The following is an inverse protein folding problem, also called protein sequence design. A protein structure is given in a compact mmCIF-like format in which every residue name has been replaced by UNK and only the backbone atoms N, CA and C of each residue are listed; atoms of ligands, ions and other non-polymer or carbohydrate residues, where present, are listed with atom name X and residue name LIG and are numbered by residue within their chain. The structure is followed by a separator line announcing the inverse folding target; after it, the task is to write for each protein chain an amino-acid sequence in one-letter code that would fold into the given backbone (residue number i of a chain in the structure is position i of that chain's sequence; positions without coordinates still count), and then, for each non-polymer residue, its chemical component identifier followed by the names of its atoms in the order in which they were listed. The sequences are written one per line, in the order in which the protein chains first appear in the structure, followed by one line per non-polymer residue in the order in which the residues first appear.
data_IF_772937467973
#
_entry.id   IF_772937467973
#
_cell.length_a   1.000
_cell.length_b   1.000
_cell.length_c   1.000
_cell.angle_alpha   90.00
_cell.angle_beta   90.00
_cell.angle_gamma   90.00
#
_symmetry.space_group_name_H-M   'P 1'
#
loop_
_entity.id
_entity.type
_entity.pdbx_description
1 polymer ?
#
# COMPACT_ATOMS: atom_id res chain seq x y z
N UNK A 1 2.54 -0.65 18.01
CA UNK A 1 2.79 -1.24 16.34
C UNK A 1 2.17 -0.50 15.78
N UNK A 2 2.84 0.18 14.64
CA UNK A 2 2.27 0.73 13.68
C UNK A 2 2.44 0.75 12.28
N UNK A 3 1.18 0.59 10.99
CA UNK A 3 1.84 0.57 9.69
C UNK A 3 2.73 1.38 9.46
N UNK A 4 3.99 1.60 8.37
CA UNK A 4 4.39 2.44 7.82
C UNK A 4 3.68 3.65 7.06
N UNK A 5 3.19 2.39 6.15
CA UNK A 5 1.86 2.98 5.03
C UNK A 5 0.55 2.39 5.11
N UNK A 6 -0.19 2.73 4.89
CA UNK A 6 -1.47 2.24 5.00
C UNK A 6 -2.01 1.34 3.63
N UNK A 7 -2.32 0.05 3.58
CA UNK A 7 -2.52 -0.50 2.33
C UNK A 7 -3.54 -0.37 1.52
N UNK A 8 -4.56 0.26 2.17
CA UNK A 8 -6.02 0.93 1.49
C UNK A 8 -6.12 2.37 0.96
N UNK A 9 -5.56 3.56 2.05
CA UNK A 9 -5.92 4.51 2.12
C UNK A 9 -4.72 4.93 1.73
N UNK A 10 -3.11 4.51 1.34
CA UNK A 10 -2.11 5.32 1.15
C UNK A 10 -1.74 6.25 2.01
N UNK A 11 -2.30 6.40 3.05
CA UNK A 11 -1.58 7.61 4.17
C UNK A 11 -0.05 7.01 4.48
N UNK A 12 1.00 7.90 4.74
CA UNK A 12 1.90 7.95 5.50
C UNK A 12 2.23 8.21 6.74
N UNK A 13 2.99 6.96 7.26
CA UNK A 13 3.28 7.56 9.06
C UNK A 13 4.41 8.38 9.08
N UNK A 14 4.74 9.40 9.94
CA UNK A 14 6.03 10.05 10.34
C UNK A 14 6.31 8.89 11.08
N UNK A 15 7.49 8.18 10.77
CA UNK A 15 8.25 7.33 11.61
C UNK A 15 9.13 7.90 12.54
N UNK A 16 9.44 8.89 12.16
CA UNK A 16 10.66 9.87 13.21
C UNK A 16 9.91 10.40 14.28
N UNK A 17 8.82 10.80 14.06
CA UNK A 17 7.84 11.38 15.30
C UNK A 17 7.29 10.32 16.05
N UNK A 18 6.71 9.24 15.24
CA UNK A 18 6.37 8.48 16.45
C UNK A 18 7.39 7.17 16.97
N UNK A 19 8.44 7.18 16.86
CA UNK A 19 9.75 6.54 17.22
C UNK A 19 10.61 7.55 18.18
N UNK A 20 10.30 8.68 18.29
CA UNK A 20 11.05 9.79 18.63
C UNK A 20 9.68 9.71 20.33
N UNK A 21 8.74 9.79 20.01
CA UNK A 21 7.29 9.66 21.24
C UNK A 21 7.89 8.00 21.42
N UNK A 22 7.63 7.02 20.99
CA UNK A 22 7.87 5.67 21.70
C UNK A 22 9.44 5.68 22.83
N UNK A 23 10.34 6.33 22.20
CA UNK A 23 11.64 6.34 22.91
C UNK A 23 11.53 7.57 24.13
N UNK A 24 10.89 8.43 24.00
CA UNK A 24 10.80 9.59 25.15
C UNK A 24 9.57 8.74 26.34
N UNK A 25 8.48 7.84 25.94
CA UNK A 25 8.22 6.86 27.16
C UNK A 25 8.35 5.86 26.97
N UNK A 26 10.00 5.38 26.77
CA UNK A 26 10.47 4.25 27.60
C UNK A 26 9.75 2.67 26.43
N UNK A 27 8.82 2.90 25.62
CA UNK A 27 7.94 1.79 24.85
C UNK A 27 9.03 1.75 23.36
N UNK A 28 8.48 0.13 23.32
CA UNK A 28 9.07 -0.36 21.78
C UNK A 28 8.48 0.16 21.01
N UNK A 29 8.86 0.42 19.63
CA UNK A 29 8.51 0.88 18.59
C UNK A 29 8.48 -0.32 17.61
N UNK A 30 7.69 -0.58 16.98
CA UNK A 30 7.33 -1.59 15.69
C UNK A 30 6.63 -1.17 14.31
N UNK A 31 6.85 -1.31 13.36
CA UNK A 31 6.54 -0.79 11.98
C UNK A 31 6.32 -1.70 11.06
N UNK A 32 4.98 -1.88 10.46
CA UNK A 32 4.88 -2.64 9.30
C UNK A 32 4.94 -1.86 8.18
N UNK A 33 6.18 -2.20 7.68
CA UNK A 33 7.00 -1.74 6.20
C UNK A 33 6.69 -2.25 5.51
N UNK A 34 5.86 -3.05 5.12
CA UNK A 34 5.56 -3.87 3.85
C UNK A 34 5.16 -3.24 2.64
N UNK A 35 4.44 -1.95 2.72
CA UNK A 35 4.07 -0.98 1.66
C UNK A 35 5.19 0.05 1.47
N UNK A 36 6.18 0.01 2.57
CA UNK A 36 6.92 0.83 2.72
C UNK A 36 8.87 0.27 2.32
N UNK A 37 9.03 -0.56 2.26
CA UNK A 37 10.30 -1.19 1.67
C UNK A 37 10.32 -1.09 0.30
N UNK A 38 11.14 -0.89 -0.66
CA UNK A 38 11.19 -1.03 -1.80
C UNK A 38 10.97 0.44 -2.13
N UNK A 39 10.35 0.84 -1.79
CA UNK A 39 9.44 2.52 -2.20
C UNK A 39 10.13 3.76 -1.21
N UNK A 40 10.76 3.36 -0.14
CA UNK A 40 10.70 4.56 0.27
C UNK A 40 12.44 4.29 1.05
N UNK A 41 12.99 5.50 1.41
CA UNK A 41 14.53 5.11 2.36
C UNK A 41 14.23 5.11 3.60
N UNK A 42 15.10 4.14 4.44
CA UNK A 42 15.05 3.97 5.61
C UNK A 42 16.40 3.67 6.09
N UNK A 43 16.64 4.86 6.96
CA UNK A 43 17.56 4.78 7.81
C UNK A 43 17.72 4.50 9.49
N UNK A 44 18.01 3.25 9.55
CA UNK A 44 17.55 2.40 10.95
C UNK A 44 18.84 2.91 11.48
N UNK A 45 19.85 3.64 11.26
CA UNK A 45 20.76 4.46 12.26
C UNK A 45 20.58 5.43 13.11
N UNK A 46 19.82 6.36 12.41
CA UNK A 46 18.91 7.49 12.58
C UNK A 46 17.88 7.54 12.88
N UNK A 47 16.70 6.70 12.59
CA UNK A 47 15.27 6.92 13.04
C UNK A 47 15.29 5.22 14.15
N UNK A 48 14.93 5.50 15.96
CA UNK A 48 15.22 4.06 16.49
C UNK A 48 13.88 3.16 16.56
N UNK A 49 13.36 3.30 15.33
CA UNK A 49 12.62 1.79 15.75
C UNK A 49 13.01 0.50 15.64
N UNK A 50 12.17 -0.53 17.21
CA UNK A 50 12.91 -1.45 17.45
C UNK A 50 13.01 -2.32 16.42
N UNK A 51 11.32 -2.87 16.01
CA UNK A 51 11.49 -3.96 15.41
C UNK A 51 10.83 -2.95 13.68
N UNK A 52 10.91 -4.21 12.88
CA UNK A 52 10.01 -3.47 11.50
C UNK A 52 9.88 -4.95 10.46
N UNK A 53 9.31 -5.27 10.02
CA UNK A 53 8.54 -6.22 9.14
C UNK A 53 8.49 -5.57 7.72
N UNK A 54 8.68 -7.02 6.82
CA UNK A 54 8.83 -6.51 5.35
C UNK A 54 8.60 -7.39 4.58
N UNK A 55 7.91 -8.03 3.60
CA UNK A 55 7.18 -8.63 2.49
C UNK A 55 7.95 -8.66 0.95
N UNK A 56 8.57 -9.54 0.87
CA UNK A 56 9.86 -9.30 -0.83
C UNK A 56 8.41 -9.06 -1.80
N UNK A 57 7.36 -9.76 -2.11
CA UNK A 57 5.78 -9.57 -3.09
C UNK A 57 5.57 -8.34 -3.27
N UNK A 58 5.78 -7.12 -2.46
CA UNK A 58 5.49 -5.79 -2.41
C UNK A 58 6.32 -5.23 -3.23
N UNK A 59 7.62 -5.56 -3.39
CA UNK A 59 8.50 -4.98 -4.48
C UNK A 59 9.32 -5.97 -5.63
N UNK A 60 8.43 -6.52 -6.31
CA UNK A 60 8.64 -7.48 -7.35
C UNK A 60 9.17 -9.17 -6.63
N UNK A 61 9.69 -8.95 -5.60
CA UNK A 61 10.21 -10.27 -5.35
C UNK A 61 9.24 -11.22 -5.02
N UNK A 62 10.08 -12.91 -4.31
CA UNK A 62 9.25 -13.78 -4.16
C UNK A 62 8.06 -13.76 -3.20
N UNK A 63 6.73 -14.64 -3.33
CA UNK A 63 6.23 -14.97 -2.33
C UNK A 63 6.45 -16.07 -0.99
N UNK A 64 5.33 -15.59 -0.24
CA UNK A 64 6.40 -16.50 0.83
C UNK A 64 7.14 -16.27 2.03
N UNK A 65 8.19 -14.94 1.12
CA UNK A 65 9.40 -14.49 2.00
C UNK A 65 9.96 -12.85 1.97
N UNK A 66 9.97 -12.23 3.41
CA UNK A 66 10.02 -11.02 4.05
C UNK A 66 11.35 -11.30 5.32
N UNK A 67 11.81 -10.28 5.53
CA UNK A 67 12.47 -10.13 6.34
C UNK A 67 12.15 -8.99 7.52
N UNK A 68 12.65 -9.40 9.16
CA UNK A 68 12.07 -8.50 10.24
C UNK A 68 13.62 -7.98 10.55
N UNK A 69 13.39 -6.57 10.33
CA UNK A 69 14.61 -5.93 11.72
C UNK A 69 14.11 -6.21 12.86
N UNK A 70 15.38 -6.48 13.50
CA UNK A 70 15.24 -6.65 15.27
C UNK A 70 16.26 -5.75 15.40
N UNK A 71 16.32 -4.66 16.32
CA UNK A 71 16.99 -4.06 16.92
C UNK A 71 17.84 -4.60 18.11
N UNK A 72 19.26 -4.54 18.34
CA UNK A 72 20.00 -5.17 19.57
C UNK A 72 19.22 -4.85 20.66
N UNK A 73 19.85 -5.86 21.47
CA UNK A 73 19.23 -5.45 22.96
C UNK A 73 17.55 -5.34 22.99
N UNK A 74 17.23 -5.61 22.43
CA UNK A 74 15.15 -5.45 22.21
C UNK A 74 15.06 -6.23 23.32
N UNK A 75 15.46 -7.61 23.92
CA UNK A 75 15.57 -8.46 24.79
C UNK A 75 14.32 -9.38 24.11
N UNK A 76 13.98 -9.77 22.72
CA UNK A 76 13.18 -10.36 21.91
C UNK A 76 13.69 -12.08 22.21
N UNK A 77 12.63 -13.07 22.65
CA UNK A 77 13.35 -14.20 22.68
C UNK A 77 12.37 -15.02 21.31
N UNK A 78 13.16 -15.90 21.04
CA UNK A 78 12.15 -16.92 20.18
C UNK A 78 11.00 -17.77 20.21
N UNK A 79 10.17 -17.46 19.57
CA UNK A 79 8.46 -18.07 19.69
C UNK A 79 8.82 -19.45 18.70
N UNK A 80 9.76 -19.71 17.98
CA UNK A 80 9.94 -20.49 16.87
C UNK A 80 10.95 -21.88 16.91
N UNK A 81 10.56 -22.44 17.92
CA UNK A 81 11.97 -23.29 18.61
C UNK A 81 12.32 -24.51 17.96
N UNK A 82 13.72 -24.88 17.93
CA UNK A 82 14.39 -25.70 17.08
C UNK A 82 15.97 -25.72 16.90
N UNK A 83 16.65 -25.52 15.72
CA UNK A 83 17.67 -25.22 15.23
C UNK A 83 17.78 -24.10 15.42
N UNK A 84 19.10 -23.55 15.24
CA UNK A 84 19.78 -21.77 15.58
C UNK A 84 19.81 -20.83 14.45
N UNK A 85 18.86 -21.41 13.27
CA UNK A 85 18.80 -20.50 12.37
C UNK A 85 18.61 -19.27 12.92
N UNK A 86 18.63 -18.53 12.13
CA UNK A 86 18.48 -16.32 12.14
C UNK A 86 19.15 -16.16 13.27
N UNK A 87 20.38 -16.87 13.67
CA UNK A 87 20.73 -16.01 15.31
C UNK A 87 20.16 -16.91 16.42
N UNK A 88 19.51 -18.16 16.08
CA UNK A 88 18.20 -18.35 17.36
C UNK A 88 16.90 -18.10 17.51
N UNK A 89 16.83 -17.19 16.31
CA UNK A 89 15.52 -16.05 16.44
C UNK A 89 14.53 -16.92 16.16
N UNK A 90 14.69 -17.67 15.03
CA UNK A 90 13.38 -18.50 13.81
C UNK A 90 14.20 -19.80 13.73
N UNK A 91 13.90 -20.61 14.43
CA UNK A 91 14.25 -21.89 14.00
C UNK A 91 13.64 -22.43 12.50
N UNK A 92 14.59 -23.42 11.62
CA UNK A 92 14.04 -24.13 10.83
C UNK A 92 14.60 -23.67 9.27
N UNK A 93 14.89 -24.66 8.12
CA UNK A 93 15.90 -24.16 7.51
C UNK A 93 15.46 -22.97 6.56
N UNK A 94 16.63 -22.27 6.18
CA UNK A 94 16.57 -20.95 5.33
C UNK A 94 15.91 -21.49 3.74
N UNK A 95 15.14 -20.91 3.07
CA UNK A 95 14.86 -20.71 1.88
C UNK A 95 15.73 -19.70 1.16
N UNK A 96 16.89 -20.76 1.27
CA UNK A 96 17.95 -19.56 0.16
C UNK A 96 17.53 -19.36 -0.91
N UNK A 97 16.79 -19.72 -2.06
CA UNK A 97 16.71 -19.39 -3.11
C UNK A 97 15.67 -17.94 -3.27
N UNK A 98 14.75 -18.52 -2.34
CA UNK A 98 13.61 -17.27 -2.25
C UNK A 98 14.51 -15.83 -1.32
N UNK A 99 15.31 -16.16 -0.53
CA UNK A 99 16.52 -14.63 -0.20
C UNK A 99 17.33 -14.13 -1.25
N UNK A 100 17.81 -15.45 -1.78
CA UNK A 100 18.42 -14.74 -2.85
C UNK A 100 17.54 -13.90 -3.83
N UNK A 101 16.25 -14.08 -4.27
CA UNK A 101 15.30 -13.86 -5.11
C UNK A 101 14.94 -12.18 -4.34
N UNK A 102 14.60 -12.36 -2.65
CA UNK A 102 14.17 -10.98 -2.25
C UNK A 102 15.57 -10.30 -2.16
N UNK A 103 16.76 -10.63 -1.92
CA UNK A 103 17.90 -9.48 -1.89
C UNK A 103 18.15 -8.72 -3.45
N UNK A 104 17.58 -9.34 -4.40
CA UNK A 104 17.69 -9.34 -6.19
C UNK A 104 16.85 -8.55 -6.38
N UNK A 105 15.80 -8.28 -5.61
CA UNK A 105 14.55 -7.49 -5.84
C UNK A 105 14.46 -6.16 -5.09
N UNK A 106 15.29 -6.32 -3.94
CA UNK A 106 15.08 -4.88 -3.03
C UNK A 106 16.76 -3.98 -3.94
N UNK A 107 17.79 -5.12 -4.29
CA UNK A 107 18.88 -4.18 -5.24
C UNK A 107 18.01 -3.79 -6.15
N UNK A 108 17.52 -3.70 -6.88
CA UNK A 108 16.43 -3.22 -8.30
C UNK A 108 15.98 -2.12 -7.83
N UNK A 109 14.49 -2.08 -6.89
CA UNK A 109 13.96 -1.16 -6.23
C UNK A 109 15.06 -0.12 -5.28
N UNK A 110 15.81 -0.44 -5.15
CA UNK A 110 16.64 0.87 -4.24
C UNK A 110 17.54 1.31 -5.97
N UNK A 111 17.94 1.04 -6.35
CA UNK A 111 18.36 1.09 -7.55
C UNK A 111 18.13 1.91 -8.31
N UNK A 112 16.84 2.19 -8.91
CA UNK A 112 15.76 2.88 -9.44
C UNK A 112 14.59 3.53 -8.58
N UNK A 113 14.89 3.16 -7.31
CA UNK A 113 13.65 4.25 -6.41
C UNK A 113 13.37 5.52 -6.90
N UNK A 114 14.28 6.71 -6.92
CA UNK A 114 13.87 7.93 -7.63
C UNK A 114 13.22 8.12 -8.58
N UNK A 115 13.88 7.38 -10.03
CA UNK A 115 13.22 7.02 -11.45
C UNK A 115 11.98 6.81 -10.90
N UNK A 116 11.82 5.49 -10.47
CA UNK A 116 10.37 5.12 -10.52
C UNK A 116 9.04 5.79 -10.22
N UNK A 117 9.48 6.35 -9.17
CA UNK A 117 9.31 7.34 -7.86
C UNK A 117 8.45 8.28 -8.72
N UNK A 118 9.38 9.03 -9.38
CA UNK A 118 8.67 10.15 -10.39
C UNK A 118 8.18 10.00 -11.16
N UNK A 119 8.12 8.98 -11.94
CA UNK A 119 7.34 8.53 -12.90
C UNK A 119 6.10 7.57 -12.60
N UNK A 120 6.04 6.96 -11.48
CA UNK A 120 4.49 6.55 -11.11
C UNK A 120 3.94 7.55 -10.36
N UNK A 121 4.65 8.73 -9.53
CA UNK A 121 3.86 9.51 -9.35
C UNK A 121 3.24 10.90 -10.46
N UNK A 122 3.65 10.36 -11.37
CA UNK A 122 3.42 11.37 -12.51
C UNK A 122 1.93 10.93 -13.22
N UNK A 123 1.77 8.96 -13.38
CA UNK A 123 0.80 8.24 -13.70
C UNK A 123 -0.42 8.88 -12.18
N UNK A 124 -0.03 8.81 -10.80
CA UNK A 124 -0.58 9.24 -10.17
C UNK A 124 -1.83 10.56 -10.25
N UNK A 125 -0.58 11.79 -10.20
CA UNK A 125 -1.18 12.79 -10.55
C UNK A 125 -1.91 12.64 -11.93
N UNK A 126 -1.64 12.21 -12.73
CA UNK A 126 -2.55 12.11 -13.74
C UNK A 126 -3.94 12.05 -13.70
N UNK A 127 -4.11 10.65 -13.08
CA UNK A 127 -4.99 9.82 -13.08
C UNK A 127 -6.28 10.83 -11.60
N UNK A 128 -5.00 11.44 -10.60
CA UNK A 128 -6.02 12.31 -9.69
C UNK A 128 -6.88 13.69 -10.41
N UNK A 129 -6.41 14.03 -11.81
CA UNK A 129 -6.67 15.44 -11.85
C UNK A 129 -7.62 14.49 -12.75
N UNK A 130 -8.04 13.46 -13.46
CA UNK A 130 -8.82 13.02 -14.33
C UNK A 130 -10.07 12.98 -13.67
N UNK A 131 -10.11 12.34 -12.43
CA UNK A 131 -10.99 12.09 -11.54
C UNK A 131 -11.30 13.02 -10.91
N UNK A 132 -10.96 14.35 -10.61
CA UNK A 132 -11.33 15.81 -10.20
C UNK A 132 -12.27 16.10 -11.56
N UNK A 133 -11.31 16.10 -12.70
CA UNK A 133 -12.10 16.57 -13.95
C UNK A 133 -14.04 15.65 -14.07
N UNK A 134 -13.74 14.46 -14.08
CA UNK A 134 -14.57 13.57 -14.50
C UNK A 134 -15.82 13.81 -13.10
N UNK A 135 -15.35 13.79 -11.96
CA UNK A 135 -16.25 13.49 -10.86
C UNK A 135 -16.19 14.43 -9.74
N UNK A 136 -16.21 15.99 -9.88
CA UNK A 136 -15.96 16.73 -9.09
C UNK A 136 -16.54 16.56 -7.62
N UNK A 137 -17.46 15.82 -7.28
CA UNK A 137 -17.41 15.35 -6.14
C UNK A 137 -17.04 14.41 -5.57
N UNK A 138 -15.98 13.41 -6.00
CA UNK A 138 -15.21 12.27 -5.68
C UNK A 138 -14.68 12.77 -4.46
N UNK A 139 -14.64 11.56 -3.48
CA UNK A 139 -13.89 12.10 -2.56
C UNK A 139 -12.50 10.75 -2.07
N UNK A 140 -11.48 11.43 -1.87
CA UNK A 140 -10.32 11.27 -2.04
C UNK A 140 -10.11 10.61 0.27
N UNK A 141 -10.25 9.39 0.09
CA UNK A 141 -9.68 9.00 1.53
C UNK A 141 -8.49 8.80 1.56
N UNK A 142 -8.36 8.96 2.92
CA UNK A 142 -7.09 9.39 3.74
C UNK A 142 -6.17 9.97 3.62
N UNK A 143 -6.57 11.22 2.48
CA UNK A 143 -5.41 12.00 2.02
C UNK A 143 -4.52 11.67 0.58
N UNK A 144 -5.09 10.42 -0.10
CA UNK A 144 -4.65 10.00 -0.93
C UNK A 144 -4.50 11.01 -2.29
N UNK A 145 -4.45 11.83 -1.85
CA UNK A 145 -4.52 13.26 -3.62
C UNK A 145 -3.98 13.82 -2.91
N UNK A 146 -3.46 14.04 -1.80
CA UNK A 146 -2.10 14.50 -1.23
C UNK A 146 -0.58 13.67 -1.09
N UNK A 147 0.28 14.23 -2.18
CA UNK A 147 1.22 13.68 -2.30
C UNK A 147 2.28 13.45 -1.36
N UNK A 148 2.47 14.53 -0.12
CA UNK A 148 3.36 14.55 0.68
C UNK A 148 2.53 13.60 1.72
N UNK A 149 1.57 13.35 2.31
CA UNK A 149 0.88 12.57 3.44
C UNK A 149 0.48 11.11 2.34
N UNK A 150 0.76 10.79 1.39
CA UNK A 150 0.14 9.06 1.15
C UNK A 150 1.11 8.86 0.04
N UNK A 151 1.38 7.73 0.05
CA UNK A 151 2.23 6.80 -1.44
C UNK A 151 1.67 6.95 -2.86
N UNK A 152 2.64 7.62 -3.29
CA UNK A 152 2.71 7.16 -4.67
C UNK A 152 1.76 6.11 -5.40
N UNK A 153 2.13 4.96 -4.78
CA UNK A 153 1.63 3.59 -5.68
C UNK A 153 0.26 3.27 -5.49
N UNK A 154 -0.53 4.05 -4.63
CA UNK A 154 -2.07 3.81 -4.86
C UNK A 154 -3.03 5.08 -4.86
N UNK A 155 -4.33 5.12 -4.93
CA UNK A 155 -5.28 5.98 -5.05
C UNK A 155 -6.51 5.73 -4.27
N UNK A 156 -7.07 5.96 -3.55
CA UNK A 156 -8.82 5.61 -2.89
C UNK A 156 -9.44 6.09 -3.22
N UNK A 157 -10.29 6.63 -4.03
CA UNK A 157 -11.25 7.25 -4.05
C UNK A 157 -12.80 6.68 -4.30
N UNK A 158 -13.77 7.13 -3.41
CA UNK A 158 -15.13 7.26 -3.32
C UNK A 158 -15.95 8.22 -4.30
N UNK A 159 -16.76 7.34 -5.44
CA UNK A 159 -17.08 7.45 -6.08
C UNK A 159 -18.70 7.74 -6.11
N UNK A 160 -19.18 8.77 -6.81
CA UNK A 160 -20.76 9.49 -6.48
C UNK A 160 -21.45 7.99 -7.22
N UNK A 161 -21.49 7.20 -7.28
CA UNK A 161 -22.31 6.25 -7.74
C UNK A 161 -22.91 5.97 -6.30
N UNK A 162 -24.95 5.48 -7.11
CA UNK A 162 -25.22 4.51 -6.18
C UNK A 162 -25.28 3.27 -5.86
N UNK A 163 -25.99 3.25 -4.97
CA UNK A 163 -25.58 1.64 -4.05
C UNK A 163 -26.11 0.88 -4.81
N UNK A 164 -26.45 0.86 -5.86
CA UNK A 164 -27.00 -0.50 -7.23
C UNK A 164 -25.33 -0.46 -8.15
N UNK A 165 -25.22 0.62 -8.62
CA UNK A 165 -24.19 1.23 -9.18
C UNK A 165 -22.60 0.09 -8.60
N UNK A 166 -22.45 1.02 -7.31
CA UNK A 166 -21.72 0.56 -6.34
C UNK A 166 -21.19 -0.96 -6.34
N UNK A 167 -22.53 -1.80 -6.21
CA UNK A 167 -22.54 -3.11 -6.10
C UNK A 167 -21.40 -4.07 -7.30
N UNK A 168 -21.79 -3.21 -8.65
CA UNK A 168 -21.46 -3.42 -9.69
C UNK A 168 -19.70 -3.12 -10.34
N UNK A 169 -19.58 -1.83 -9.29
CA UNK A 169 -18.59 -1.30 -10.65
C UNK A 169 -17.21 -1.79 -10.79
N UNK A 170 -16.99 -2.46 -9.76
CA UNK A 170 -15.35 -3.47 -9.85
C UNK A 170 -15.99 -4.59 -10.58
N UNK A 171 -16.77 -5.14 -10.72
CA UNK A 171 -17.05 -6.55 -11.49
C UNK A 171 -17.39 -5.57 -13.32
N UNK A 172 -17.85 -4.54 -13.40
CA UNK A 172 -18.14 -3.39 -14.53
C UNK A 172 -16.34 -3.35 -15.56
N UNK A 173 -15.60 -2.93 -14.02
CA UNK A 173 -14.46 -2.55 -14.80
C UNK A 173 -13.70 -3.90 -15.17
N UNK A 174 -13.23 -5.01 -14.42
CA UNK A 174 -13.20 -6.66 -14.46
C UNK A 174 -13.10 -6.87 -15.91
N UNK A 175 -14.33 -6.83 -16.10
CA UNK A 175 -14.79 -7.35 -17.64
C UNK A 175 -14.68 -5.59 -18.77
N UNK A 176 -14.08 -4.94 -18.28
CA UNK A 176 -13.53 -3.92 -19.22
C UNK A 176 -11.84 -4.44 -18.98
N UNK A 177 -11.30 -5.63 -18.56
CA UNK A 177 -9.94 -5.51 -18.75
C UNK A 177 -9.22 -4.20 -17.34
N UNK A 178 -10.48 -3.60 -16.80
CA UNK A 178 -9.69 -3.34 -15.42
C UNK A 178 -9.78 -3.58 -13.73
N UNK A 179 -8.24 -3.83 -13.18
CA UNK A 179 -8.02 -4.77 -12.30
C UNK A 179 -8.20 -3.64 -10.81
N UNK A 180 -9.02 -3.41 -10.17
CA UNK A 180 -8.89 -2.52 -9.40
C UNK A 180 -9.74 -2.98 -7.58
N UNK A 181 -9.46 -2.77 -6.88
CA UNK A 181 -9.65 -3.44 -5.61
C UNK A 181 -11.02 -2.87 -4.87
N UNK A 182 -11.73 -2.98 -4.45
CA UNK A 182 -12.53 -2.70 -3.21
C UNK A 182 -12.37 -3.26 -1.77
N UNK A 183 -11.84 -2.16 -0.68
CA UNK A 183 -11.29 -2.28 -0.09
C UNK A 183 -9.96 -2.78 0.23
N UNK A 184 -9.53 -3.92 1.46
CA UNK A 184 -8.46 -4.66 1.05
C UNK A 184 -8.82 -5.86 0.43
N UNK A 185 -7.44 -5.98 -0.22
CA UNK A 185 -7.61 -7.36 -1.33
C UNK A 185 -7.25 -8.31 -0.07
N UNK A 186 -6.63 -8.63 1.13
CA UNK A 186 -6.62 -9.48 1.53
C UNK A 186 -7.90 -9.64 2.06
N UNK A 187 -8.80 -9.24 2.28
CA UNK A 187 -10.26 -9.61 2.56
C UNK A 187 -11.65 -9.30 1.78
N UNK A 188 -11.13 -10.20 0.36
CA UNK A 188 -11.90 -10.23 -0.79
C UNK A 188 -12.91 -11.66 -1.13
N UNK A 189 -12.96 -12.21 0.41
CA UNK A 189 -14.02 -13.10 0.60
C UNK A 189 -14.88 -12.63 2.29
N UNK A 190 -14.61 -11.16 2.47
CA UNK A 190 -15.50 -10.82 3.90
C UNK A 190 -16.66 -10.42 3.31
N UNK A 191 -17.87 -10.62 4.08
CA UNK A 191 -19.34 -9.58 3.68
C UNK A 191 -19.43 -8.48 4.96
N UNK A 192 -17.96 -8.65 5.54
CA UNK A 192 -17.87 -7.66 6.91
C UNK A 192 -17.47 -5.99 6.30
N UNK A 193 -17.31 -5.75 4.72
CA UNK A 193 -16.35 -4.45 3.95
C UNK A 193 -15.03 -4.10 4.76
N UNK A 194 -14.00 -3.11 4.47
CA UNK A 194 -12.96 -2.35 4.81
C UNK A 194 -13.15 -1.81 6.42
N UNK A 195 -12.85 -2.27 6.95
CA UNK A 195 -12.45 -2.17 8.55
C UNK A 195 -11.67 -0.57 8.28
N UNK A 196 -11.04 -0.32 7.48
CA UNK A 196 -10.69 0.91 7.47
C UNK A 196 -10.78 2.02 7.01
N UNK A 197 -12.18 1.76 5.70
CA UNK A 197 -12.78 2.90 5.31
C UNK A 197 -14.19 3.20 6.25
N UNK A 198 -14.66 2.37 6.99
CA UNK A 198 -15.72 2.30 7.79
C UNK A 198 -15.49 3.11 8.97
N UNK A 199 -13.99 3.41 9.46
CA UNK A 199 -13.40 4.77 10.15
C UNK A 199 -13.32 5.82 9.82
N UNK A 200 -13.32 5.93 8.33
CA UNK A 200 -13.43 7.22 7.72
C UNK A 200 -15.20 7.93 7.40
N UNK A 201 -15.19 9.21 7.48
CA UNK A 201 -16.13 10.15 7.40
C UNK A 201 -16.49 10.38 5.56
N UNK A 202 -16.37 8.69 4.82
CA UNK A 202 -16.85 8.83 3.46
C UNK A 202 -18.05 9.09 3.15
N UNK A 203 -18.37 9.75 2.14
CA UNK A 203 -20.08 9.74 2.15
C UNK A 203 -20.71 9.18 1.65
N UNK A 204 -21.90 8.81 2.38
CA UNK A 204 -22.63 7.74 2.15
C UNK A 204 -23.26 7.43 0.92
N UNK A 205 -23.25 6.02 0.56
CA UNK A 205 -23.97 5.81 -1.18
C UNK A 205 -22.79 6.10 -1.94
N UNK A 206 -21.72 6.23 -1.76
CA UNK A 206 -20.43 5.77 -3.08
C UNK A 206 -19.81 5.14 -2.95
N UNK A 207 -18.87 4.56 -4.40
CA UNK A 207 -18.40 3.56 -4.19
C UNK A 207 -16.88 3.97 -4.12
N UNK A 208 -16.56 3.10 -2.90
CA UNK A 208 -14.64 3.58 -2.91
C UNK A 208 -14.20 2.33 -3.53
N UNK A 209 -13.07 2.79 -4.78
CA UNK A 209 -12.22 1.93 -5.45
C UNK A 209 -10.76 2.39 -5.18
N UNK A 210 -9.94 1.29 -4.85
CA UNK A 210 -8.35 1.51 -4.99
C UNK A 210 -7.63 1.24 -6.05
N UNK A 211 -7.28 2.26 -6.68
CA UNK A 211 -6.32 1.90 -7.89
C UNK A 211 -5.11 1.89 -7.37
N UNK A 212 -4.06 0.76 -7.80
CA UNK A 212 -2.80 0.63 -7.51
C UNK A 212 -1.93 0.89 -8.87
N UNK A 213 -0.29 1.79 -8.71
CA UNK A 213 -0.19 2.19 -9.78
C UNK A 213 1.31 1.32 -9.62
N UNK A 214 2.28 1.44 -10.68
CA UNK A 214 3.71 0.66 -10.59
C UNK A 214 4.36 1.25 -11.95
N UNK A 215 5.56 1.18 -12.13
CA UNK A 215 6.51 1.62 -13.34
C UNK A 215 6.23 0.74 -14.43
N UNK A 216 5.45 -0.53 -14.40
CA UNK A 216 4.96 -1.20 -15.42
C UNK A 216 3.44 -0.76 -16.51
N UNK A 217 2.65 0.69 -15.26
CA UNK A 217 1.73 0.88 -16.08
C UNK A 217 1.98 2.60 -16.74
N UNK A 218 1.08 2.71 -17.49
CA UNK A 218 1.46 3.23 -19.24
C UNK A 218 0.35 4.34 -18.54
N UNK A 219 0.79 5.71 -19.43
CA UNK A 219 -0.54 6.91 -19.48
C UNK A 219 -1.58 6.78 -20.01
N UNK A 220 -1.59 5.67 -21.30
CA UNK A 220 -2.58 5.33 -22.31
C UNK A 220 -3.23 4.53 -20.96
N UNK A 221 -2.79 3.61 -20.38
CA UNK A 221 -3.56 2.69 -19.46
C UNK A 221 -4.71 3.74 -18.42
N UNK A 222 -3.78 4.86 -17.86
CA UNK A 222 -4.77 5.90 -16.69
C UNK A 222 -5.89 6.12 -18.10
N UNK A 223 -5.59 6.79 -19.16
CA UNK A 223 -6.59 7.72 -19.81
C UNK A 223 -7.57 6.38 -20.28
N UNK A 224 -7.38 4.89 -20.83
CA UNK A 224 -8.22 4.37 -20.76
C UNK A 224 -9.32 3.87 -18.95
N UNK A 225 -8.62 4.11 -18.27
CA UNK A 225 -9.29 4.04 -17.13
C UNK A 225 -10.22 5.26 -16.94
N UNK A 226 -9.64 6.43 -17.28
CA UNK A 226 -10.29 7.16 -16.89
C UNK A 226 -11.58 7.38 -17.93
N UNK A 227 -11.49 7.49 -19.03
CA UNK A 227 -12.30 7.11 -20.19
C UNK A 227 -13.64 5.88 -20.25
N UNK A 228 -13.26 5.22 -19.06
CA UNK A 228 -14.19 4.43 -19.12
C UNK A 228 -15.22 4.43 -17.92
N UNK A 229 -14.59 5.41 -16.82
CA UNK A 229 -15.25 6.30 -15.53
C UNK A 229 -16.49 6.96 -16.19
N UNK A 230 -15.98 7.67 -17.27
CA UNK A 230 -16.27 9.05 -17.55
C UNK A 230 -17.74 8.13 -18.52
N UNK A 231 -17.40 7.22 -19.24
CA UNK A 231 -18.58 6.67 -20.01
C UNK A 231 -19.72 5.68 -18.98
N UNK A 232 -19.05 5.09 -17.90
CA UNK A 232 -20.17 4.92 -16.75
C UNK A 232 -20.98 5.91 -15.90
N UNK A 233 -20.25 7.10 -16.01
CA UNK A 233 -21.11 8.78 -15.45
C UNK A 233 -22.02 8.98 -16.22
N UNK A 234 -21.68 8.91 -17.55
CA UNK A 234 -22.97 9.20 -18.36
C UNK A 234 -24.12 8.39 -19.03
N UNK A 235 -23.39 6.88 -18.58
CA UNK A 235 -24.94 5.97 -18.74
C UNK A 235 -25.50 5.77 -17.41
N UNK A 236 -24.93 7.24 -16.50
CA UNK A 236 -25.95 7.48 -15.23
C UNK A 236 -27.11 8.62 -15.49
N UNK A 237 -26.80 9.16 -16.30
CA UNK A 237 -27.38 10.55 -16.50
C UNK A 237 -28.56 9.94 -17.47
N UNK A 238 -28.52 8.71 -17.81
CA UNK A 238 -29.86 8.36 -19.48
C UNK A 238 -30.71 7.16 -18.65
#
# INVERSE_FOLDING_TARGET
SLMHVNNEIGTILNLEKVAQLCQNNGAYFHTDAVQGVGHFKFDLSEIPIHFMSSAAHKYHGPKGIGFSFIRKNTGLHSFIYGGAQERGLRAGTEAVHSIIGMHKALEIAYGKLEEEQTYIESLKKHFIKGIKRIFPEAHFNGCCDNLDQSTYTLVNVALPFNSEQSMLLDFQLDLKGIACSKGSACQSGSTKGSHVLNQLQTPKGTASLRFSFSSFNTEEEIDYVLQTLEAFALEKIA
#
